data_IF_353386527357
#
_entry.id   IF_353386527357
#
_cell.length_a   1.000
_cell.length_b   1.000
_cell.length_c   1.000
_cell.angle_alpha   90.00
_cell.angle_beta   90.00
_cell.angle_gamma   90.00
#
_symmetry.space_group_name_H-M   'P 1'
#
loop_
_entity.id
_entity.type
_entity.pdbx_description
1 polymer ?
#
# COMPACT_ATOMS: atom_id res chain seq x y z
N UNK A 1 54.86 -12.43 -19.46
CA UNK A 1 53.33 -12.45 -18.82
C UNK A 1 53.72 -13.20 -17.82
N UNK A 2 53.80 -11.93 -16.66
CA UNK A 2 54.15 -12.45 -15.05
C UNK A 2 52.81 -12.26 -14.27
N UNK A 3 51.97 -13.34 -14.15
CA UNK A 3 50.98 -13.06 -13.15
C UNK A 3 51.49 -12.06 -11.77
N UNK A 4 50.72 -11.53 -10.86
CA UNK A 4 50.87 -11.01 -10.09
C UNK A 4 51.35 -12.12 -8.44
N UNK A 5 51.94 -12.05 -7.94
CA UNK A 5 52.32 -13.10 -7.03
C UNK A 5 51.62 -13.00 -5.94
N UNK A 6 51.01 -12.38 -5.68
CA UNK A 6 50.57 -11.65 -4.15
C UNK A 6 48.65 -12.37 -4.18
N UNK A 7 48.23 -13.11 -3.54
CA UNK A 7 47.18 -13.84 -3.22
C UNK A 7 46.17 -12.69 -2.49
N UNK A 8 47.17 -12.03 -1.48
CA UNK A 8 46.44 -11.01 -1.14
C UNK A 8 45.33 -9.93 -1.74
N UNK A 9 45.52 -10.10 -3.05
CA UNK A 9 45.28 -8.74 -3.64
C UNK A 9 44.00 -9.49 -4.55
N UNK A 10 44.15 -10.60 -4.80
CA UNK A 10 42.51 -11.73 -5.34
C UNK A 10 42.01 -12.03 -4.67
N UNK A 11 42.18 -11.82 -2.79
CA UNK A 11 41.29 -12.01 -1.99
C UNK A 11 40.48 -10.52 -1.75
N UNK A 12 41.31 -9.47 -1.89
CA UNK A 12 40.52 -8.02 -1.73
C UNK A 12 39.43 -7.92 -3.10
N UNK A 13 39.80 -8.56 -4.50
CA UNK A 13 38.98 -8.45 -5.43
C UNK A 13 37.76 -9.10 -5.11
N UNK A 14 37.92 -10.56 -4.55
CA UNK A 14 36.77 -11.38 -4.53
C UNK A 14 35.77 -10.99 -3.26
N UNK A 15 36.75 -10.14 -2.38
CA UNK A 15 35.47 -9.89 -0.88
C UNK A 15 34.97 -8.55 -1.80
N UNK A 16 34.99 -8.34 -2.62
CA UNK A 16 34.17 -7.02 -3.32
C UNK A 16 32.86 -7.37 -4.04
N UNK A 17 32.60 -8.74 -4.42
CA UNK A 17 31.72 -9.45 -5.13
C UNK A 17 30.73 -10.09 -4.43
N UNK A 18 30.59 -9.97 -3.46
CA UNK A 18 29.22 -11.05 -2.30
C UNK A 18 28.47 -9.61 -1.65
N UNK A 19 28.75 -8.52 -1.49
CA UNK A 19 28.08 -7.64 -1.12
C UNK A 19 27.12 -7.17 -2.31
N UNK A 20 26.32 -8.08 -2.96
CA UNK A 20 25.31 -7.96 -3.80
C UNK A 20 24.14 -7.33 -3.00
N UNK A 21 24.02 -5.79 -3.17
CA UNK A 21 23.24 -5.06 -2.49
C UNK A 21 21.57 -4.86 -2.42
N UNK A 22 21.09 -5.97 -1.36
CA UNK A 22 19.70 -5.82 -1.23
C UNK A 22 19.12 -4.80 -1.45
N UNK A 23 17.97 -4.85 -2.46
CA UNK A 23 16.96 -3.98 -2.16
C UNK A 23 15.87 -4.08 -0.99
N UNK A 24 14.75 -3.27 -0.78
CA UNK A 24 14.06 -2.51 0.31
C UNK A 24 13.22 -4.05 0.62
N UNK A 25 12.84 -4.58 -0.67
CA UNK A 25 12.03 -5.93 -0.94
C UNK A 25 12.71 -7.09 0.21
N UNK A 26 14.05 -7.31 -0.31
CA UNK A 26 14.93 -8.25 0.25
C UNK A 26 15.40 -8.16 1.48
N UNK A 27 15.30 -7.28 2.00
CA UNK A 27 15.93 -6.48 3.47
C UNK A 27 14.37 -6.85 4.51
N UNK A 28 13.38 -7.14 4.16
CA UNK A 28 12.50 -6.80 4.47
C UNK A 28 11.86 -8.44 4.52
N UNK A 29 12.31 -9.69 4.10
CA UNK A 29 12.01 -10.82 3.65
C UNK A 29 11.64 -11.40 5.05
N UNK A 30 12.30 -11.74 5.84
CA UNK A 30 12.26 -12.26 7.41
C UNK A 30 10.70 -11.64 8.14
N UNK A 31 10.93 -9.98 8.05
CA UNK A 31 9.22 -9.73 8.42
C UNK A 31 8.45 -10.01 7.89
N UNK A 32 8.66 -10.36 6.39
CA UNK A 32 6.97 -10.65 6.08
C UNK A 32 7.03 -12.46 5.88
N UNK A 33 7.91 -13.42 6.39
CA UNK A 33 7.60 -14.48 6.64
C UNK A 33 6.90 -14.53 8.01
N UNK A 34 7.65 -14.01 9.15
CA UNK A 34 7.12 -13.57 10.60
C UNK A 34 5.48 -12.91 10.36
N UNK A 35 5.23 -12.06 9.50
CA UNK A 35 4.05 -11.44 9.04
C UNK A 35 3.10 -12.48 9.04
N UNK A 36 3.25 -13.53 7.78
CA UNK A 36 2.83 -14.37 7.04
C UNK A 36 2.26 -15.59 8.19
N UNK A 37 3.24 -16.08 9.22
CA UNK A 37 2.69 -16.34 10.61
C UNK A 37 2.07 -16.00 11.41
N UNK A 38 1.90 -14.40 11.46
CA UNK A 38 0.93 -13.82 12.86
C UNK A 38 1.52 -13.81 13.46
N UNK A 39 3.31 -13.44 13.56
CA UNK A 39 4.33 -13.71 14.74
C UNK A 39 4.56 -11.74 14.48
N UNK A 40 3.44 -11.24 14.38
CA UNK A 40 3.70 -9.37 14.11
C UNK A 40 4.55 -8.63 15.44
N UNK A 41 4.51 -9.25 16.52
CA UNK A 41 6.06 -8.51 17.29
C UNK A 41 7.11 -8.74 17.25
N UNK A 42 7.60 -9.75 16.54
CA UNK A 42 8.72 -10.41 15.80
C UNK A 42 8.69 -8.96 14.52
N UNK A 43 7.73 -9.45 13.82
CA UNK A 43 8.32 -8.62 12.81
C UNK A 43 8.11 -7.24 12.56
N UNK A 44 7.54 -6.69 14.03
CA UNK A 44 7.82 -5.30 14.37
C UNK A 44 9.59 -4.88 14.27
N UNK A 45 10.22 -5.84 15.31
CA UNK A 45 11.10 -5.69 15.58
C UNK A 45 12.31 -5.93 14.10
N UNK A 46 11.75 -6.43 13.40
CA UNK A 46 12.56 -7.34 11.99
C UNK A 46 12.32 -5.76 11.28
N UNK A 47 11.77 -5.27 10.84
CA UNK A 47 11.18 -3.85 10.49
C UNK A 47 11.72 -2.69 11.45
N UNK A 48 12.24 -2.68 12.55
CA UNK A 48 12.83 -1.66 13.10
C UNK A 48 14.34 -1.58 12.97
N UNK A 49 14.96 -3.14 12.92
CA UNK A 49 15.95 -3.04 12.81
C UNK A 49 16.51 -2.99 11.38
N UNK A 50 15.92 -3.17 10.44
CA UNK A 50 15.81 -2.79 9.06
C UNK A 50 15.35 -1.70 8.17
N UNK A 51 15.16 -0.85 9.17
CA UNK A 51 14.59 0.69 8.90
C UNK A 51 15.14 1.70 9.58
N UNK A 52 16.44 0.85 10.67
CA UNK A 52 16.57 1.99 11.83
C UNK A 52 15.84 3.00 12.33
N UNK A 53 15.22 2.22 12.78
CA UNK A 53 13.40 2.96 13.99
C UNK A 53 14.05 2.50 15.17
N UNK A 54 13.86 3.65 15.94
CA UNK A 54 13.55 3.26 17.48
C UNK A 54 12.58 2.19 18.20
N UNK A 55 12.22 1.35 18.90
CA UNK A 55 11.06 0.80 19.27
C UNK A 55 10.10 1.42 19.51
N UNK A 56 10.55 2.93 20.33
CA UNK A 56 9.34 4.05 21.15
C UNK A 56 9.89 5.37 20.10
N UNK A 57 8.54 5.68 19.92
CA UNK A 57 8.56 7.27 19.45
C UNK A 57 9.16 7.25 17.40
N UNK A 58 9.31 8.51 17.69
CA UNK A 58 9.31 8.91 16.10
C UNK A 58 10.83 9.58 15.86
N UNK A 59 12.18 9.17 14.83
CA UNK A 59 13.42 9.47 15.38
C UNK A 59 13.58 11.24 14.59
N UNK A 60 14.11 12.13 15.36
CA UNK A 60 14.11 13.50 14.67
C UNK A 60 14.90 13.42 13.59
N UNK A 61 15.39 12.35 12.60
CA UNK A 61 15.86 12.44 11.13
C UNK A 61 14.98 11.62 10.00
N UNK A 62 14.06 12.04 9.38
CA UNK A 62 13.21 11.37 8.50
C UNK A 62 13.54 11.26 7.33
N UNK A 63 13.72 10.17 6.83
CA UNK A 63 14.21 9.82 5.58
C UNK A 63 12.78 8.52 4.90
N UNK A 64 12.73 8.03 3.52
CA UNK A 64 12.02 7.41 2.79
C UNK A 64 12.02 5.74 3.90
N UNK A 65 13.06 5.59 4.15
CA UNK A 65 13.34 3.95 4.50
C UNK A 65 12.55 3.94 6.10
N UNK A 66 12.92 5.15 6.72
CA UNK A 66 12.15 5.34 8.15
C UNK A 66 10.62 5.91 7.74
N UNK A 67 9.84 6.06 7.00
CA UNK A 67 9.09 6.39 6.61
C UNK A 67 8.10 5.65 6.22
N UNK A 68 8.88 4.59 5.82
CA UNK A 68 8.41 2.94 5.21
C UNK A 68 8.27 2.12 6.17
N UNK A 69 9.04 2.18 6.71
CA UNK A 69 8.85 1.43 8.46
C UNK A 69 8.12 1.91 9.20
N UNK A 70 7.85 3.01 9.02
CA UNK A 70 6.59 3.44 10.42
C UNK A 70 5.45 3.28 9.35
N UNK A 71 5.33 3.20 8.58
CA UNK A 71 4.19 2.82 7.72
C UNK A 71 3.84 1.16 7.87
N UNK A 72 4.73 0.16 7.86
CA UNK A 72 4.80 -0.92 7.59
C UNK A 72 4.60 -1.33 9.57
N UNK A 73 5.43 -0.64 10.61
CA UNK A 73 5.06 -1.26 12.11
C UNK A 73 3.33 -0.76 12.18
N UNK A 74 3.12 0.66 11.51
CA UNK A 74 1.58 0.84 12.37
C UNK A 74 0.51 -0.38 12.08
N UNK A 75 0.78 -0.86 10.50
CA UNK A 75 0.20 -1.73 10.35
C UNK A 75 -0.25 -2.74 11.20
N UNK A 76 0.93 -3.11 11.96
CA UNK A 76 1.25 -3.94 12.56
C UNK A 76 0.63 -4.15 13.84
N UNK A 77 1.09 -2.75 14.34
CA UNK A 77 0.43 -2.31 15.86
C UNK A 77 -1.11 -1.85 15.65
N UNK A 78 -1.42 -1.66 14.24
CA UNK A 78 -2.89 -2.19 14.35
C UNK A 78 -3.90 -3.45 14.42
N UNK A 79 -2.80 -4.06 13.91
CA UNK A 79 -3.02 -6.20 14.03
C UNK A 79 -3.24 -6.18 15.54
N UNK A 80 -1.61 -5.29 16.31
CA UNK A 80 -1.69 -5.94 17.84
C UNK A 80 -3.46 -5.24 18.80
N UNK A 81 -4.23 -4.29 18.21
CA UNK A 81 -5.31 -3.53 18.14
C UNK A 81 -4.03 -2.34 19.60
N UNK A 82 -3.08 -2.05 19.18
CA UNK A 82 -1.98 -0.48 19.93
C UNK A 82 -2.72 0.76 18.21
N UNK A 83 -3.59 0.86 18.53
CA UNK A 83 -4.09 2.03 17.50
C UNK A 83 -3.64 3.48 18.62
N UNK A 84 -3.24 3.50 19.08
CA UNK A 84 -2.62 4.90 19.38
C UNK A 84 -1.08 5.08 18.74
N UNK A 85 -0.31 4.22 19.18
CA UNK A 85 1.36 3.80 18.42
C UNK A 85 0.85 3.93 17.06
N UNK A 86 0.12 3.27 16.37
CA UNK A 86 0.02 2.92 15.18
C UNK A 86 -0.95 4.05 14.39
N UNK A 87 -1.67 4.94 14.99
CA UNK A 87 -1.54 5.81 14.77
C UNK A 87 -0.70 7.58 14.63
N UNK A 88 0.21 7.35 15.86
CA UNK A 88 1.64 8.19 15.78
C UNK A 88 2.45 7.75 14.62
N UNK A 89 2.74 6.65 14.32
CA UNK A 89 3.26 6.17 13.25
C UNK A 89 3.06 5.93 12.00
N UNK A 90 1.58 6.45 11.49
CA UNK A 90 0.82 6.81 10.07
C UNK A 90 0.89 7.97 10.01
N UNK A 91 0.53 8.96 11.00
CA UNK A 91 0.91 10.67 10.75
C UNK A 91 2.27 10.80 10.63
N UNK A 92 3.40 10.06 11.40
CA UNK A 92 4.55 10.44 11.42
C UNK A 92 5.18 10.37 9.83
N UNK A 93 4.65 8.80 9.60
CA UNK A 93 4.92 8.48 8.30
C UNK A 93 4.60 9.75 6.88
N UNK A 94 3.35 10.82 7.14
CA UNK A 94 2.16 10.81 5.88
C UNK A 94 3.29 12.14 5.87
N UNK A 95 3.69 12.58 6.68
CA UNK A 95 4.09 14.10 6.74
C UNK A 95 5.75 13.92 5.61
N UNK A 96 6.35 12.35 5.21
CA UNK A 96 7.59 12.28 4.78
C UNK A 96 6.87 11.54 2.90
N UNK A 97 5.85 11.02 2.98
CA UNK A 97 4.64 10.76 1.43
C UNK A 97 5.04 11.88 0.60
N UNK A 98 5.69 11.34 -0.68
CA UNK A 98 5.12 12.02 -1.78
C UNK A 98 4.56 11.32 -2.80
N UNK A 99 3.41 11.72 -3.56
CA UNK A 99 2.49 11.30 -4.53
C UNK A 99 3.11 11.17 -5.24
N UNK A 100 3.08 10.27 -6.36
CA UNK A 100 3.79 9.89 -7.74
C UNK A 100 2.96 10.41 -8.26
N UNK A 101 3.09 11.36 -9.24
CA UNK A 101 3.18 11.77 -10.76
C UNK A 101 3.32 11.95 -11.22
N UNK A 102 3.00 10.63 -12.10
CA UNK A 102 2.89 10.21 -14.18
C UNK A 102 2.22 10.52 -14.81
N UNK A 103 1.26 11.37 -14.51
CA UNK A 103 0.09 11.43 -15.79
C UNK A 103 0.81 13.10 -16.24
N UNK A 104 1.54 13.71 -15.59
CA UNK A 104 2.22 14.75 -16.45
C UNK A 104 3.52 14.57 -16.86
N UNK A 105 4.08 13.46 -16.84
CA UNK A 105 5.75 13.69 -17.19
C UNK A 105 6.19 13.63 -18.51
N UNK A 106 6.62 15.12 -19.15
CA UNK A 106 7.03 15.33 -20.36
C UNK A 106 8.25 15.46 -19.32
N UNK A 107 9.33 14.33 -20.14
CA UNK A 107 10.89 14.04 -20.17
C UNK A 107 11.95 13.78 -18.49
N UNK A 108 11.28 12.19 -17.88
CA UNK A 108 12.14 11.47 -17.41
C UNK A 108 12.20 11.19 -15.77
N UNK A 109 11.24 11.70 -15.65
CA UNK A 109 10.81 11.79 -13.99
C UNK A 109 10.64 10.75 -13.62
N UNK A 110 10.04 9.65 -14.24
CA UNK A 110 9.75 8.22 -13.90
C UNK A 110 11.18 7.06 -13.48
N UNK A 111 11.84 7.59 -14.51
CA UNK A 111 13.39 7.04 -14.45
C UNK A 111 14.44 7.64 -12.80
N UNK A 112 13.83 8.75 -12.46
CA UNK A 112 14.11 9.28 -10.68
C UNK A 112 13.52 8.35 -9.72
N UNK A 113 12.17 8.26 -10.06
CA UNK A 113 11.13 7.20 -8.75
C UNK A 113 11.56 6.13 -8.98
N UNK A 114 11.71 5.60 -9.61
CA UNK A 114 11.95 3.75 -9.98
C UNK A 114 13.40 2.83 -10.01
N UNK A 115 14.05 4.59 -9.40
CA UNK A 115 15.79 3.63 -9.10
C UNK A 115 16.88 4.58 -8.45
N UNK A 116 17.47 3.71 -7.69
CA UNK A 116 17.96 4.45 -6.14
C UNK A 116 18.66 5.49 -6.24
N UNK A 117 19.16 6.64 -7.63
CA UNK A 117 20.09 7.71 -7.45
C UNK A 117 19.47 8.80 -7.25
N UNK A 118 18.13 9.25 -6.81
CA UNK A 118 17.43 10.55 -6.71
C UNK A 118 16.12 10.81 -5.76
N UNK A 119 16.08 10.12 -5.28
CA UNK A 119 14.31 10.53 -4.38
C UNK A 119 15.27 10.28 -2.74
N UNK A 120 14.92 11.38 -1.74
CA UNK A 120 15.10 11.14 -0.52
C UNK A 120 13.41 10.85 -0.04
N UNK A 121 12.92 10.96 -0.33
CA UNK A 121 11.52 10.65 0.21
C UNK A 121 10.52 9.17 -0.22
N UNK A 122 10.15 8.74 -0.13
CA UNK A 122 9.31 7.72 -0.49
C UNK A 122 8.03 8.36 -1.05
N UNK A 123 7.79 7.64 -2.38
CA UNK A 123 7.10 8.19 -3.70
C UNK A 123 5.60 6.68 -3.12
N UNK A 124 4.70 7.48 -2.79
CA UNK A 124 3.58 6.61 -2.45
C UNK A 124 2.72 6.66 -3.72
N UNK A 125 2.00 5.16 -4.41
CA UNK A 125 1.08 4.93 -5.03
C UNK A 125 -0.34 6.11 -4.48
N UNK A 126 -1.18 6.85 -5.18
CA UNK A 126 -2.63 6.98 -5.31
C UNK A 126 -3.32 6.43 -4.06
N UNK A 127 -3.47 5.24 -4.37
CA UNK A 127 -4.20 4.15 -3.44
C UNK A 127 -3.55 4.21 -2.41
N UNK A 128 -1.98 3.71 -1.82
CA UNK A 128 -1.26 3.54 -0.81
C UNK A 128 -1.31 5.07 -0.14
N UNK A 129 -1.65 6.22 -0.57
CA UNK A 129 -1.67 7.88 -0.16
C UNK A 129 -3.00 7.69 0.92
N UNK A 130 -3.86 7.39 0.08
CA UNK A 130 -5.51 7.49 0.62
C UNK A 130 -5.70 6.37 1.25
N UNK A 131 -5.46 5.27 1.63
CA UNK A 131 -5.55 4.55 2.22
C UNK A 131 -4.67 4.64 3.81
N UNK A 132 -4.06 5.41 3.59
CA UNK A 132 -2.90 5.93 4.83
C UNK A 132 -4.35 6.83 5.93
N UNK A 133 -5.20 7.65 5.12
CA UNK A 133 -6.10 8.18 6.01
C UNK A 133 -6.94 7.63 6.28
N UNK A 134 -7.73 6.31 5.26
CA UNK A 134 -8.48 5.54 5.67
C UNK A 134 -8.14 4.35 7.13
N UNK A 135 -6.97 4.28 7.47
CA UNK A 135 -6.47 3.34 8.31
C UNK A 135 -5.88 4.06 9.56
N UNK A 136 -5.70 5.51 9.26
CA UNK A 136 -5.82 6.00 10.44
C UNK A 136 -7.37 6.61 11.03
N UNK A 137 -8.09 6.79 10.00
CA UNK A 137 -9.82 6.55 10.80
C UNK A 137 -10.11 5.56 11.27
N UNK A 138 -9.40 4.95 10.92
CA UNK A 138 -9.72 3.30 11.92
C UNK A 138 -9.72 3.23 13.14
N UNK A 139 -8.13 3.36 13.44
CA UNK A 139 -7.27 3.72 14.61
C UNK A 139 -8.46 4.79 15.61
N UNK A 140 -8.54 5.60 15.26
CA UNK A 140 -9.32 7.23 15.57
C UNK A 140 -10.62 6.26 16.43
N UNK A 141 -11.40 5.60 15.29
CA UNK A 141 -13.06 4.97 15.47
C UNK A 141 -12.84 3.97 16.63
N UNK A 142 -11.54 3.24 16.48
CA UNK A 142 -11.58 2.22 18.24
C UNK A 142 -10.83 2.75 19.21
N UNK A 143 -10.84 3.86 19.08
CA UNK A 143 -9.96 4.94 20.32
C UNK A 143 -11.57 5.44 20.38
N UNK A 144 -12.87 5.56 20.07
CA UNK A 144 -13.93 6.83 20.23
C UNK A 144 -13.32 8.08 20.09
N UNK A 145 -12.39 8.70 19.21
CA UNK A 145 -12.09 9.60 19.23
C UNK A 145 -12.43 10.14 17.67
N UNK A 146 -14.15 10.47 17.69
CA UNK A 146 -14.45 11.15 16.57
C UNK A 146 -13.83 12.46 16.15
N UNK A 147 -13.05 13.16 16.78
CA UNK A 147 -12.18 14.63 16.37
C UNK A 147 -11.09 14.10 15.50
N UNK A 148 -10.83 12.90 16.28
CA UNK A 148 -9.47 12.91 15.38
C UNK A 148 -9.91 11.86 13.79
N UNK A 149 -10.81 11.38 14.16
CA UNK A 149 -11.51 10.64 12.79
C UNK A 149 -12.31 11.54 11.78
N UNK A 150 -12.81 12.56 12.49
CA UNK A 150 -12.81 13.98 11.48
C UNK A 150 -12.23 14.51 11.08
N UNK A 151 -10.91 14.67 11.60
CA UNK A 151 -9.63 15.47 10.71
C UNK A 151 -9.31 14.57 9.94
N UNK A 152 -9.11 13.20 9.88
CA UNK A 152 -8.67 12.45 9.11
C UNK A 152 -9.85 12.05 7.62
N UNK A 153 -11.18 12.62 7.98
CA UNK A 153 -11.95 12.30 7.00
C UNK A 153 -12.49 13.39 5.81
N UNK A 154 -11.69 14.59 6.66
CA UNK A 154 -11.22 15.79 5.67
C UNK A 154 -9.76 15.71 5.00
N UNK A 155 -8.88 14.98 5.20
CA UNK A 155 -7.69 14.57 4.60
C UNK A 155 -7.71 13.72 3.84
N UNK A 156 -8.59 13.01 4.03
CA UNK A 156 -9.00 11.52 3.04
C UNK A 156 -9.82 12.69 2.18
N UNK A 157 -10.48 13.10 2.37
CA UNK A 157 -11.14 14.04 0.94
C UNK A 157 -11.21 14.98 0.13
N UNK A 158 -9.55 15.96 1.04
CA UNK A 158 -8.48 16.52 -0.15
C UNK A 158 -7.69 15.60 -1.01
N UNK A 159 -7.65 14.93 -0.31
CA UNK A 159 -6.93 13.64 -1.16
C UNK A 159 -7.55 13.29 -2.33
N UNK A 160 -8.37 12.69 -1.94
CA UNK A 160 -9.51 12.01 -3.09
C UNK A 160 -9.56 12.75 -4.35
N UNK A 161 -9.96 14.24 -3.84
CA UNK A 161 -10.81 15.65 -4.72
C UNK A 161 -9.43 15.86 -5.47
N UNK A 162 -8.06 15.78 -5.19
CA UNK A 162 -6.68 15.63 -5.75
C UNK A 162 -6.57 14.81 -6.51
N UNK A 163 -6.91 13.25 -5.91
CA UNK A 163 -6.55 12.50 -7.00
C UNK A 163 -7.89 12.48 -8.42
N UNK A 164 -8.61 12.67 -7.87
CA UNK A 164 -9.70 13.04 -9.32
C UNK A 164 -9.22 14.04 -9.96
N UNK A 165 -8.52 14.94 -10.16
CA UNK A 165 -8.58 15.91 -11.28
C UNK A 165 -6.86 15.32 -11.95
N UNK A 166 -5.93 14.64 -10.57
CA UNK A 166 -4.94 13.79 -10.83
C UNK A 166 -5.04 12.62 -11.98
N UNK A 167 -5.65 12.02 -11.70
CA UNK A 167 -5.53 10.49 -12.30
C UNK A 167 -7.38 9.90 -12.22
N UNK A 168 -8.12 10.80 -13.24
CA UNK A 168 -9.19 10.75 -13.90
C UNK A 168 -9.58 9.34 -13.73
N UNK A 169 -10.46 8.48 -13.62
CA UNK A 169 -11.30 7.43 -13.80
C UNK A 169 -11.15 6.50 -12.82
N UNK A 170 -9.91 6.16 -11.95
CA UNK A 170 -9.49 5.68 -10.57
C UNK A 170 -10.59 5.37 -9.27
N UNK A 171 -11.15 4.26 -9.39
CA UNK A 171 -11.78 4.25 -8.46
C UNK A 171 -11.11 4.60 -6.74
N UNK A 172 -11.49 5.26 -6.06
CA UNK A 172 -10.62 5.57 -4.84
C UNK A 172 -11.40 5.15 -3.66
N UNK A 173 -11.03 3.96 -2.97
CA UNK A 173 -10.92 3.59 -1.34
C UNK A 173 -12.41 4.02 -0.80
N UNK A 174 -13.07 2.94 -1.58
CA UNK A 174 -14.93 3.45 -0.91
C UNK A 174 -14.65 3.20 1.09
N UNK A 175 -13.88 2.61 1.19
CA UNK A 175 -14.20 2.29 2.73
C UNK A 175 -13.67 3.50 3.27
N UNK A 176 -12.86 4.23 2.92
CA UNK A 176 -12.56 5.74 3.50
C UNK A 176 -13.19 6.86 3.41
N UNK A 177 -14.45 6.66 2.24
CA UNK A 177 -15.98 7.20 2.61
C UNK A 177 -17.10 6.92 3.50
N UNK A 178 -16.92 5.29 3.56
CA UNK A 178 -17.68 4.96 4.13
C UNK A 178 -17.56 5.26 5.51
N UNK A 179 -16.26 4.84 5.89
CA UNK A 179 -15.97 5.21 7.72
C UNK A 179 -16.29 7.14 7.51
N UNK A 180 -15.48 7.90 7.30
CA UNK A 180 -15.88 9.59 7.05
C UNK A 180 -17.54 9.98 7.31
N UNK A 181 -17.94 9.27 6.61
CA UNK A 181 -20.00 9.68 6.21
C UNK A 181 -20.13 8.64 7.76
N UNK A 182 -19.37 7.65 8.02
CA UNK A 182 -20.10 6.73 9.69
C UNK A 182 -19.64 8.05 10.99
N UNK A 183 -18.59 8.75 10.76
CA UNK A 183 -18.32 9.60 11.37
C UNK A 183 -18.67 10.52 11.51
N UNK A 184 -18.85 11.39 10.60
CA UNK A 184 -19.84 12.77 10.13
C UNK A 184 -21.11 12.15 10.88
N UNK A 185 -21.74 11.35 10.69
CA UNK A 185 -23.52 10.54 10.92
C UNK A 185 -23.25 11.08 12.63
N UNK A 186 -22.24 10.42 13.04
CA UNK A 186 -22.16 10.32 14.95
C UNK A 186 -22.08 11.46 15.02
N UNK A 187 -21.76 12.52 14.39
CA UNK A 187 -21.27 13.56 14.81
C UNK A 187 -22.31 15.15 14.75
N UNK A 188 -23.54 14.42 14.25
CA UNK A 188 -24.69 14.69 13.82
C UNK A 188 -24.51 15.58 12.54
N UNK A 189 -23.79 15.77 11.79
CA UNK A 189 -23.20 16.29 10.73
C UNK A 189 -24.05 15.62 9.52
N UNK A 190 -25.49 15.57 9.39
CA UNK A 190 -25.82 14.22 8.32
C UNK A 190 -25.73 14.84 7.25
N UNK A 191 -25.59 15.76 6.60
CA UNK A 191 -25.76 16.25 4.98
C UNK A 191 -24.19 15.88 4.63
N UNK A 192 -23.05 15.82 5.31
CA UNK A 192 -22.41 15.83 5.12
C UNK A 192 -21.95 14.13 4.99
N UNK A 193 -22.25 13.46 6.21
CA UNK A 193 -22.36 12.16 6.22
C UNK A 193 -23.23 11.48 4.93
N UNK A 194 -24.18 12.25 4.60
CA UNK A 194 -25.02 11.34 3.38
C UNK A 194 -23.86 11.91 2.06
N UNK A 195 -23.50 12.60 1.88
CA UNK A 195 -22.01 13.04 0.69
C UNK A 195 -21.51 11.78 0.64
N UNK A 196 -20.60 11.96 1.66
CA UNK A 196 -19.50 10.69 1.99
C UNK A 196 -20.38 9.20 1.91
N UNK A 197 -21.48 8.85 1.96
CA UNK A 197 -22.10 7.43 1.55
C UNK A 197 -22.65 7.47 0.23
N UNK A 198 -22.63 8.83 -0.78
CA UNK A 198 -23.27 8.90 -2.11
C UNK A 198 -21.91 8.28 -2.82
N UNK A 199 -20.91 8.76 -2.44
CA UNK A 199 -19.48 8.92 -2.64
C UNK A 199 -19.22 7.31 -2.87
N UNK A 200 -19.45 6.74 -1.53
CA UNK A 200 -19.05 5.30 -1.35
C UNK A 200 -20.07 4.43 -2.34
N UNK A 201 -21.09 4.77 -2.34
CA UNK A 201 -21.87 3.61 -3.49
C UNK A 201 -21.74 4.13 -4.48
N UNK A 202 -21.23 5.22 -5.01
CA UNK A 202 -20.72 5.46 -6.50
C UNK A 202 -19.73 3.99 -6.50
N UNK A 203 -18.83 3.46 -6.02
CA UNK A 203 -18.16 2.35 -6.31
C UNK A 203 -18.73 1.29 -5.92
N UNK A 204 -19.38 1.48 -4.27
CA UNK A 204 -19.86 -0.35 -4.23
C UNK A 204 -21.38 -0.51 -3.72
N UNK A 205 -21.99 -1.53 -3.93
CA UNK A 205 -23.43 -1.33 -2.98
C UNK A 205 -22.97 -1.84 -1.77
N UNK A 206 -23.45 -1.38 -0.39
CA UNK A 206 -22.91 -1.62 1.26
C UNK A 206 -24.77 -2.00 1.45
N UNK A 207 -24.94 -3.27 1.37
CA UNK A 207 -25.95 -3.53 2.59
C UNK A 207 -26.20 -2.99 3.43
N UNK A 208 -24.79 -2.86 4.25
CA UNK A 208 -25.21 -2.16 5.71
C UNK A 208 -25.23 -0.48 5.59
N UNK A 209 -25.41 0.16 4.73
CA UNK A 209 -25.83 1.72 4.79
C UNK A 209 -27.26 1.78 4.57
N UNK A 210 -27.95 0.68 3.97
CA UNK A 210 -29.55 0.42 3.68
C UNK A 210 -29.95 1.56 5.02
N UNK A 211 -30.24 0.92 6.38
CA UNK A 211 -31.31 1.39 6.94
C UNK A 211 -30.69 2.87 7.95
N UNK A 212 -29.52 3.27 7.50
CA UNK A 212 -28.63 4.55 7.58
C UNK A 212 -28.91 5.91 6.82
N UNK A 213 -28.85 5.18 5.69
CA UNK A 213 -29.57 5.96 4.40
C UNK A 213 -30.90 6.34 4.38
N UNK A 214 -31.70 5.15 5.24
CA UNK A 214 -33.22 5.77 4.97
C UNK A 214 -33.10 6.85 5.83
N UNK A 215 -32.66 6.49 7.42
CA UNK A 215 -32.88 7.24 8.54
C UNK A 215 -32.01 8.60 7.65
N UNK A 216 -31.60 8.48 8.15
CA UNK A 216 -30.66 9.73 7.63
C UNK A 216 -31.49 10.89 6.57
N UNK A 217 -31.83 10.45 5.34
CA UNK A 217 -33.12 10.86 4.28
C UNK A 217 -34.19 11.91 5.24
N UNK A 218 -34.37 11.23 6.22
CA UNK A 218 -35.83 12.15 6.76
C UNK A 218 -34.83 13.37 7.73
N UNK A 219 -33.70 12.85 7.57
CA UNK A 219 -33.16 14.17 8.71
C UNK A 219 -32.28 15.30 7.98
N UNK A 220 -32.03 15.30 6.55
CA UNK A 220 -30.98 16.00 5.60
C UNK A 220 -32.37 15.92 4.00
N UNK A 221 -32.13 17.22 3.64
CA UNK A 221 -32.31 17.15 2.38
C UNK A 221 -31.60 16.68 1.35
N UNK A 222 -30.16 16.39 1.43
CA UNK A 222 -29.41 15.67 0.87
C UNK A 222 -29.95 14.25 -0.28
N UNK A 223 -29.60 14.76 -1.30
CA UNK A 223 -30.40 13.78 -2.45
C UNK A 223 -29.13 12.86 -3.76
N UNK A 224 -28.18 12.42 -2.73
CA UNK A 224 -27.21 12.03 -4.18
C UNK A 224 -27.73 11.35 -5.17
N UNK A 225 -26.95 10.88 -6.35
CA UNK A 225 -27.29 9.89 -7.78
C UNK A 225 -27.20 8.06 -6.87
N UNK A 226 -26.19 8.16 -6.11
CA UNK A 226 -25.68 6.71 -5.97
C UNK A 226 -26.94 6.24 -5.18
N UNK A 227 -27.26 7.24 -4.03
CA UNK A 227 -28.49 7.23 -2.76
C UNK A 227 -29.65 7.10 -3.29
N UNK A 228 -29.91 7.33 -4.42
CA UNK A 228 -31.56 7.60 -4.94
C UNK A 228 -31.46 5.87 -5.61
N UNK A 229 -30.62 5.45 -6.73
CA UNK A 229 -30.59 4.35 -7.60
C UNK A 229 -30.19 3.12 -6.42
N UNK A 230 -29.97 3.77 -5.14
CA UNK A 230 -29.38 2.52 -4.11
C UNK A 230 -30.90 1.84 -3.14
N UNK A 231 -31.50 3.13 -2.96
CA UNK A 231 -32.74 3.01 -2.39
C UNK A 231 -34.19 2.69 -3.48
N UNK A 232 -33.91 3.27 -4.65
CA UNK A 232 -35.19 2.03 -5.76
C UNK A 232 -34.59 0.96 -5.89
N UNK A 233 -33.76 0.27 -5.54
CA UNK A 233 -33.31 -1.03 -6.23
C UNK A 233 -34.39 -2.11 -4.82
N UNK A 234 -34.93 -2.76 -4.93
CA UNK A 234 -35.75 -3.51 -3.92
C UNK A 234 -35.21 -5.06 -4.09
N UNK A 235 -34.28 -5.38 -4.92
CA UNK A 235 -33.49 -6.30 -4.24
C UNK A 235 -32.48 -6.48 -3.24
N UNK A 236 -32.47 -5.19 -2.59
CA UNK A 236 -31.42 -5.46 -1.46
C UNK A 236 -32.46 -5.33 -0.29
N UNK A 237 -33.86 -5.40 -0.58
CA UNK A 237 -34.69 -4.59 0.17
C UNK A 237 -34.67 -5.84 1.53
N UNK A 238 -34.19 -6.63 1.74
CA UNK A 238 -33.89 -7.33 3.02
C UNK A 238 -33.54 -7.21 4.11
N UNK A 239 -34.24 -6.20 5.21
CA UNK A 239 -34.11 -5.74 6.32
C UNK A 239 -33.17 -6.53 7.34
N UNK A 240 -31.98 -6.02 7.76
CA UNK A 240 -31.29 -6.63 9.06
C UNK A 240 -32.70 -7.06 10.15
N UNK A 241 -32.04 -8.24 10.44
CA UNK A 241 -32.56 -8.32 11.38
C UNK A 241 -32.53 -7.69 12.92
N UNK A 242 -31.54 -6.82 13.05
CA UNK A 242 -31.75 -5.56 13.99
C UNK A 242 -32.37 -4.21 13.71
N UNK A 243 -32.88 -4.20 12.45
CA UNK A 243 -33.81 -2.97 11.63
C UNK A 243 -35.44 -3.33 12.34
N UNK A 244 -35.50 -4.64 12.87
CA UNK A 244 -37.17 -4.27 13.53
C UNK A 244 -37.16 -4.49 15.04
N UNK A 245 -36.01 -4.33 15.89
CA UNK A 245 -35.76 -4.36 17.41
C UNK A 245 -36.03 -3.01 17.48
N UNK A 246 -37.02 -2.26 18.65
CA UNK A 246 -37.21 -0.55 19.13
C UNK A 246 -35.96 -0.87 20.07
N UNK A 247 -35.71 -2.23 20.55
CA UNK A 247 -34.85 -1.48 22.06
C UNK A 247 -33.32 -1.80 21.32
N UNK A 248 -33.13 -1.91 20.07
CA UNK A 248 -31.75 -1.86 19.23
C UNK A 248 -31.26 -0.21 19.48
N UNK A 249 -31.25 0.27 20.60
CA UNK A 249 -30.87 1.46 20.33
C UNK A 249 -29.13 2.02 20.71
N UNK A 250 -28.17 0.90 20.81
CA UNK A 250 -26.66 0.62 20.32
C UNK A 250 -26.46 -0.22 19.42
N UNK A 251 -25.10 0.81 18.63
CA UNK A 251 -24.80 0.21 17.66
C UNK A 251 -23.15 -0.41 17.60
N UNK A 252 -22.85 -1.17 16.87
CA UNK A 252 -21.52 -1.89 16.39
C UNK A 252 -21.11 -1.93 15.24
N UNK A 253 -19.85 -0.84 15.10
CA UNK A 253 -19.38 -0.99 13.89
C UNK A 253 -17.75 -1.68 13.74
N UNK A 254 -18.05 -2.59 12.76
CA UNK A 254 -17.06 -3.63 12.78
C UNK A 254 -16.03 -3.46 11.56
N UNK A 255 -15.04 -3.16 11.30
CA UNK A 255 -14.08 -3.10 9.92
C UNK A 255 -12.85 -4.04 9.85
N UNK A 256 -12.66 -4.77 8.72
CA UNK A 256 -11.79 -6.11 8.81
C UNK A 256 -10.46 -6.09 7.70
N UNK A 257 -10.12 -5.62 7.63
CA UNK A 257 -9.00 -5.76 6.83
C UNK A 257 -7.72 -6.79 6.84
N UNK A 258 -7.68 -7.38 5.68
CA UNK A 258 -7.05 -8.86 5.51
C UNK A 258 -6.05 -9.00 4.51
N UNK A 259 -5.55 -9.73 4.53
CA UNK A 259 -4.21 -10.66 3.27
C UNK A 259 -3.35 -8.74 3.28
N UNK A 260 -2.45 -9.23 2.14
CA UNK A 260 -1.51 -8.27 1.33
C UNK A 260 -1.33 -7.61 0.36
N UNK A 261 -1.40 -6.31 0.25
CA UNK A 261 -1.29 -5.96 -1.49
C UNK A 261 -0.26 -6.32 -1.98
N UNK A 262 0.18 -6.48 -3.48
CA UNK A 262 1.28 -6.89 -4.03
C UNK A 262 2.55 -5.56 -3.76
N UNK A 263 3.18 -6.42 -4.00
CA UNK A 263 4.58 -5.51 -3.60
C UNK A 263 5.59 -5.62 -4.44
N UNK A 264 6.33 -4.44 -4.12
CA UNK A 264 7.62 -4.22 -5.62
C UNK A 264 8.77 -5.72 -5.55
N UNK A 265 9.34 -6.38 -6.09
CA UNK A 265 10.77 -6.82 -6.22
C UNK A 265 11.59 -6.53 -7.77
N UNK A 266 12.77 -7.09 -7.21
CA UNK A 266 13.79 -6.79 -9.03
C UNK A 266 13.43 -7.99 -9.47
N UNK A 267 12.73 -7.22 -10.77
CA UNK A 267 12.38 -8.48 -12.17
C UNK A 267 13.36 -8.17 -13.21
N UNK A 268 13.68 -9.49 -13.34
CA UNK A 268 14.18 -9.50 -14.78
C UNK A 268 13.96 -9.87 -16.31
N UNK A 269 14.15 -8.95 -17.27
CA UNK A 269 13.77 -8.70 -18.49
C UNK A 269 14.73 -8.70 -19.59
N UNK A 270 15.08 -9.78 -20.58
CA UNK A 270 15.58 -9.75 -21.54
C UNK A 270 15.49 -8.77 -22.32
N UNK A 271 15.97 -7.97 -22.82
CA UNK A 271 16.08 -6.46 -23.94
C UNK A 271 15.53 -6.57 -25.29
N UNK A 272 15.40 -7.82 -25.66
CA UNK A 272 14.64 -7.76 -26.86
C UNK A 272 12.96 -7.73 -26.57
N UNK A 273 12.65 -8.48 -25.33
CA UNK A 273 11.04 -8.19 -24.70
C UNK A 273 11.08 -6.80 -24.41
N UNK A 274 12.11 -5.94 -23.56
CA UNK A 274 11.92 -4.96 -23.41
C UNK A 274 11.53 -3.98 -24.60
N UNK A 275 12.63 -3.99 -25.21
CA UNK A 275 12.42 -2.89 -26.47
C UNK A 275 11.08 -3.07 -27.32
N UNK A 276 10.57 -4.33 -27.52
CA UNK A 276 9.01 -5.06 -28.03
C UNK A 276 8.09 -4.24 -27.12
N UNK A 277 8.09 -3.97 -25.94
CA UNK A 277 7.36 -3.82 -24.95
C UNK A 277 7.27 -1.83 -24.44
N UNK A 278 8.07 -1.29 -24.54
CA UNK A 278 8.16 0.02 -24.57
C UNK A 278 9.12 0.95 -25.82
N UNK A 279 9.67 -0.04 -26.55
CA UNK A 279 10.10 0.55 -27.47
C UNK A 279 10.39 2.35 -28.16
N UNK A 280 8.99 2.59 -28.41
CA UNK A 280 8.66 4.13 -28.76
C UNK A 280 8.69 5.34 -27.44
N UNK A 281 9.37 4.55 -26.51
CA UNK A 281 9.37 5.25 -25.06
C UNK A 281 10.80 5.91 -24.74
N UNK A 282 11.86 4.76 -25.29
CA UNK A 282 12.86 4.62 -25.39
C UNK A 282 13.79 6.01 -25.17
N UNK A 283 15.04 6.43 -24.87
CA UNK A 283 15.35 7.52 -24.71
C UNK A 283 16.89 6.56 -25.53
N UNK A 284 17.50 7.21 -26.62
CA UNK A 284 18.75 6.59 -27.07
C UNK A 284 19.01 5.71 -28.35
N UNK A 285 20.13 5.17 -28.56
CA UNK A 285 19.83 4.18 -29.84
C UNK A 285 20.00 2.61 -29.20
N UNK A 286 18.95 2.27 -29.08
CA UNK A 286 19.58 0.30 -28.72
C UNK A 286 20.37 0.19 -29.34
N UNK A 287 20.69 0.13 -30.19
CA UNK A 287 22.13 -0.65 -31.30
C UNK A 287 22.88 -0.52 -30.23
N UNK A 288 23.60 0.66 -29.23
CA UNK A 288 24.60 0.65 -28.35
C UNK A 288 24.18 -0.94 -27.40
N UNK A 289 23.57 -1.64 -27.09
CA UNK A 289 22.84 -2.72 -26.82
C UNK A 289 23.56 -3.93 -27.30
N UNK A 290 24.03 -4.01 -28.47
CA UNK A 290 23.81 -5.56 -29.42
C UNK A 290 25.63 -6.13 -29.24
N UNK A 291 26.16 -5.43 -28.24
CA UNK A 291 27.30 -6.80 -27.92
C UNK A 291 27.03 -7.22 -26.83
N UNK A 292 25.79 -7.51 -26.42
CA UNK A 292 25.37 -7.96 -25.18
C UNK A 292 24.53 -8.84 -25.27
N UNK A 293 24.66 -9.96 -25.40
CA UNK A 293 23.21 -10.99 -25.50
C UNK A 293 23.18 -11.77 -24.06
N UNK A 294 23.91 -11.43 -23.18
CA UNK A 294 23.48 -11.39 -21.78
C UNK A 294 22.55 -10.56 -21.16
N UNK A 295 22.68 -9.37 -21.30
CA UNK A 295 22.45 -8.46 -20.75
C UNK A 295 20.71 -8.74 -20.44
N UNK A 296 20.41 -8.27 -19.00
CA UNK A 296 18.71 -8.26 -18.68
C UNK A 296 18.89 -6.98 -18.20
N UNK A 297 17.23 -6.15 -18.24
CA UNK A 297 17.00 -5.27 -18.02
C UNK A 297 16.79 -5.31 -16.42
N UNK A 298 16.67 -4.74 -15.51
CA UNK A 298 15.91 -4.94 -13.99
C UNK A 298 15.39 -3.79 -13.91
N UNK A 299 14.01 -4.15 -13.62
CA UNK A 299 13.25 -3.16 -12.93
C UNK A 299 12.39 -3.78 -12.15
N UNK A 300 12.00 -2.58 -11.34
CA UNK A 300 10.49 -3.18 -10.19
C UNK A 300 9.40 -3.69 -10.37
N UNK A 301 9.71 -4.69 -10.95
CA UNK A 301 8.46 -5.90 -10.83
C UNK A 301 7.00 -5.40 -9.50
N UNK A 302 6.13 -5.96 -9.74
CA UNK A 302 5.16 -6.12 -8.72
C UNK A 302 4.54 -7.23 -9.00
N UNK A 303 5.06 -8.03 -7.17
CA UNK A 303 4.85 -9.56 -7.51
C UNK A 303 3.72 -9.94 -6.20
N UNK A 304 2.90 -11.06 -6.36
CA UNK A 304 1.59 -11.02 -6.02
C UNK A 304 2.33 -11.35 -4.58
N UNK A 305 1.37 -11.05 -3.23
CA UNK A 305 1.45 -11.43 -1.95
C UNK A 305 0.81 -12.45 -1.62
N UNK A 306 1.27 -14.23 -1.09
CA UNK A 306 0.17 -15.03 -0.98
C UNK A 306 -0.70 -14.64 0.72
N UNK A 307 -1.84 -14.51 0.37
CA UNK A 307 -2.58 -14.21 1.17
C UNK A 307 -3.30 -15.55 1.64
N UNK A 308 -3.37 -16.31 2.66
CA UNK A 308 -3.70 -17.37 3.40
C UNK A 308 -5.52 -17.01 3.61
N UNK A 309 -5.72 -15.97 3.81
CA UNK A 309 -7.03 -15.41 3.69
C UNK A 309 -7.85 -15.18 2.59
N UNK A 310 -8.86 -15.87 1.58
CA UNK A 310 -9.52 -15.63 0.76
C UNK A 310 -10.99 -15.41 0.88
N UNK A 311 -11.61 -15.87 2.62
CA UNK A 311 -12.60 -15.51 3.03
C UNK A 311 -12.44 -14.85 4.56
N UNK A 312 -13.61 -14.33 4.71
CA UNK A 312 -13.85 -13.66 5.81
C UNK A 312 -15.30 -14.16 6.79
N UNK A 313 -15.24 -14.36 7.65
CA UNK A 313 -16.80 -14.84 8.78
C UNK A 313 -16.74 -13.38 9.34
N UNK A 314 -17.92 -13.45 9.96
CA UNK A 314 -18.18 -12.34 10.86
C UNK A 314 -19.21 -13.03 11.59
N UNK A 315 -19.13 -13.17 13.42
CA UNK A 315 -20.16 -13.51 14.10
C UNK A 315 -20.76 -11.85 14.89
N UNK A 316 -21.24 -12.03 14.97
CA UNK A 316 -22.18 -10.91 16.22
C UNK A 316 -23.28 -12.35 17.20
N UNK A 317 -23.00 -11.71 18.42
CA UNK A 317 -23.27 -12.72 18.83
C UNK A 317 -23.59 -13.89 19.08
N UNK A 318 -22.74 -14.90 18.44
CA UNK A 318 -22.60 -16.14 17.57
C UNK A 318 -23.59 -16.41 16.60
N UNK A 319 -24.31 -14.58 15.68
CA UNK A 319 -25.26 -15.20 14.49
C UNK A 319 -24.26 -14.80 13.49
N UNK A 320 -24.05 -15.61 12.79
CA UNK A 320 -23.52 -15.20 11.50
C UNK A 320 -24.05 -14.23 10.50
N UNK A 321 -23.03 -13.50 10.15
CA UNK A 321 -23.32 -11.93 8.99
C UNK A 321 -22.26 -11.95 8.09
N UNK A 322 -22.96 -11.42 7.11
CA UNK A 322 -22.05 -11.01 5.97
C UNK A 322 -21.60 -9.45 5.90
N UNK A 323 -20.28 -9.43 5.97
CA UNK A 323 -19.53 -8.31 5.90
C UNK A 323 -19.59 -7.52 4.51
N UNK A 324 -19.83 -6.09 4.09
CA UNK A 324 -20.09 -5.53 2.91
C UNK A 324 -18.24 -5.73 2.42
N UNK A 325 -17.83 -6.13 1.37
CA UNK A 325 -16.82 -6.00 0.89
C UNK A 325 -16.40 -4.53 0.34
N UNK A 326 -15.56 -3.30 1.19
CA UNK A 326 -15.51 -1.63 1.07
C UNK A 326 -14.67 -1.43 -0.22
N UNK A 327 -13.54 -2.44 0.30
CA UNK A 327 -12.35 -1.99 -0.87
C UNK A 327 -11.30 -3.34 -1.30
N UNK A 328 -11.18 -2.95 -2.11
CA UNK A 328 -9.75 -4.17 -2.72
C UNK A 328 -8.77 -3.23 -3.15
N UNK A 329 -8.06 -2.68 -2.69
CA UNK A 329 -6.33 -2.11 -2.42
C UNK A 329 -5.92 -2.61 -3.48
N UNK A 330 -5.47 -3.77 -3.15
CA UNK A 330 -4.20 -4.81 -4.07
C UNK A 330 -4.81 -4.79 -5.36
N UNK A 331 -6.11 -4.83 -5.37
CA UNK A 331 -6.44 -4.89 -6.78
C UNK A 331 -6.08 -3.20 -7.31
N UNK A 332 -6.77 -1.82 -6.99
CA UNK A 332 -6.51 -0.91 -7.24
C UNK A 332 -5.18 -0.53 -7.65
N UNK A 333 -3.83 -0.52 -6.82
CA UNK A 333 -2.37 -1.24 -7.10
C UNK A 333 -2.14 -1.93 -8.39
N UNK A 334 -2.59 -2.57 -8.37
CA UNK A 334 -2.19 -3.77 -9.51
C UNK A 334 -2.36 -2.80 -10.76
N UNK A 335 -4.18 -2.10 -10.91
CA UNK A 335 -4.36 -1.19 -11.82
C UNK A 335 -3.28 -0.07 -11.85
N UNK A 336 -3.29 0.68 -10.97
CA UNK A 336 -2.01 1.68 -11.06
C UNK A 336 -1.04 0.90 -12.05
N UNK A 337 -0.40 0.11 -10.83
CA UNK A 337 0.95 0.11 -12.00
C UNK A 337 1.10 -0.64 -13.28
N UNK A 338 0.08 -1.52 -13.67
CA UNK A 338 -0.39 -1.95 -15.05
C UNK A 338 0.32 -0.67 -16.24
N UNK A 339 -0.75 0.22 -15.14
CA UNK A 339 -0.86 1.75 -16.22
C UNK A 339 0.41 2.31 -16.67
N UNK A 340 1.44 2.01 -15.39
CA UNK A 340 2.62 2.90 -15.47
C UNK A 340 3.83 1.87 -15.84
N UNK A 341 3.86 0.45 -15.87
CA UNK A 341 4.64 0.07 -16.34
C UNK A 341 5.50 -0.54 -17.13
N UNK A 342 4.83 -0.27 -18.41
CA UNK A 342 5.68 0.14 -19.79
C UNK A 342 6.63 1.57 -19.66
N UNK A 343 6.02 2.17 -19.14
CA UNK A 343 7.16 3.63 -18.95
C UNK A 343 8.41 3.52 -17.64
N UNK A 344 7.75 2.08 -17.09
CA UNK A 344 8.83 1.88 -15.76
C UNK A 344 10.54 1.01 -16.78
N UNK A 345 9.84 0.36 -17.73
CA UNK A 345 10.40 -0.89 -18.20
C UNK A 345 10.97 0.27 -19.09
N UNK A 346 10.61 1.46 -20.08
CA UNK A 346 11.09 2.50 -20.89
C UNK A 346 12.23 3.01 -19.77
N UNK A 347 12.00 3.64 -18.46
CA UNK A 347 13.04 4.25 -17.72
C UNK A 347 14.64 3.24 -17.88
N UNK A 348 14.15 2.55 -17.17
CA UNK A 348 15.14 0.83 -17.07
C UNK A 348 15.77 0.82 -18.31
N UNK A 349 15.30 0.83 -19.40
CA UNK A 349 15.94 0.46 -20.84
C UNK A 349 16.85 1.77 -21.00
N UNK A 350 16.48 3.23 -21.13
CA UNK A 350 17.15 4.29 -21.24
C UNK A 350 18.83 4.59 -20.45
N UNK A 351 18.00 4.46 -19.06
CA UNK A 351 19.06 4.05 -18.17
C UNK A 351 20.24 2.88 -18.88
N UNK A 352 19.48 2.04 -18.79
CA UNK A 352 20.98 1.15 -19.53
C UNK A 352 21.92 1.50 -20.80
N UNK A 353 20.70 2.28 -21.82
CA UNK A 353 21.10 2.88 -22.89
C UNK A 353 23.05 3.40 -22.71
N UNK A 354 22.35 4.37 -21.85
CA UNK A 354 23.51 5.81 -21.35
C UNK A 354 24.33 5.07 -20.88
N UNK A 355 24.34 3.78 -20.03
CA UNK A 355 25.55 3.09 -18.90
C UNK A 355 26.19 2.16 -20.38
N UNK A 356 25.84 1.80 -21.25
CA UNK A 356 26.53 1.22 -22.70
C UNK A 356 27.17 2.11 -23.58
N UNK A 357 26.36 3.44 -22.85
CA UNK A 357 27.01 4.27 -24.23
C UNK A 357 28.28 5.05 -23.74
N UNK A 358 28.38 4.86 -21.86
CA UNK A 358 29.26 5.61 -21.75
C UNK A 358 30.32 4.77 -21.42
N UNK A 359 30.23 3.13 -21.28
CA UNK A 359 31.17 2.15 -20.98
C UNK A 359 31.98 2.10 -22.21
N UNK A 360 31.32 1.98 -23.26
CA UNK A 360 31.68 2.24 -25.26
C UNK A 360 32.34 3.11 -24.96
N UNK A 361 32.29 4.40 -24.61
CA UNK A 361 32.97 5.82 -24.61
C UNK A 361 34.58 5.49 -24.12
N UNK A 362 34.40 4.68 -22.56
CA UNK A 362 35.68 4.39 -22.16
C UNK A 362 36.19 3.42 -22.78
N UNK A 363 35.83 2.43 -23.18
CA UNK A 363 36.25 1.73 -24.24
C UNK A 363 37.27 1.63 -25.41
N UNK A 364 36.92 2.72 -25.54
CA UNK A 364 37.14 3.73 -27.00
C UNK A 364 38.53 4.33 -26.64
N UNK A 365 38.30 4.75 -25.91
CA UNK A 365 39.15 6.03 -25.02
C UNK A 365 40.48 5.11 -24.37
N UNK A 366 40.25 4.18 -24.09
CA UNK A 366 41.41 3.18 -23.73
C UNK A 366 42.08 2.14 -24.38
N UNK A 367 40.97 1.97 -26.22
CA UNK A 367 41.86 1.47 -26.85
C UNK A 367 42.46 1.96 -27.53
N UNK A 368 42.61 3.60 -27.59
CA UNK A 368 43.71 4.54 -28.02
C UNK A 368 44.92 4.33 -27.87
N UNK A 369 45.25 3.60 -26.53
CA UNK A 369 46.17 3.50 -25.71
C UNK A 369 46.54 1.53 -26.11
N UNK A 370 45.55 0.95 -25.23
CA UNK A 370 46.11 -0.81 -25.79
C UNK A 370 44.44 -1.35 -25.86
N UNK A 371 44.41 -2.42 -26.79
CA UNK A 371 42.74 -2.72 -26.77
C UNK A 371 42.73 -3.39 -25.07
N UNK A 372 43.51 -4.12 -25.05
CA UNK A 372 43.76 -4.72 -23.12
C UNK A 372 42.94 -3.40 -22.13
N UNK A 373 43.47 -2.38 -22.33
CA UNK A 373 43.50 -1.34 -21.54
C UNK A 373 41.97 -0.52 -21.65
N UNK A 374 41.40 -0.96 -23.14
CA UNK A 374 39.88 -0.22 -23.64
C UNK A 374 38.90 -1.50 -22.45
N UNK A 375 39.16 -2.62 -22.70
CA UNK A 375 38.35 -3.72 -22.38
C UNK A 375 37.99 -3.43 -20.66
N UNK A 376 39.31 -3.36 -19.93
CA UNK A 376 39.62 -3.38 -18.43
C UNK A 376 38.92 -1.82 -18.23
N UNK A 377 38.73 -0.85 -18.20
CA UNK A 377 38.21 0.67 -18.49
C UNK A 377 36.35 0.16 -18.10
N UNK A 378 35.88 -0.20 -19.50
CA UNK A 378 34.53 -0.68 -20.06
C UNK A 378 34.04 -1.65 -18.81
N UNK A 379 34.98 -2.49 -18.49
CA UNK A 379 34.17 -3.49 -17.55
C UNK A 379 34.35 -2.97 -15.90
N UNK A 380 35.53 -1.77 -15.56
CA UNK A 380 35.20 -1.13 -14.29
C UNK A 380 33.81 -0.38 -14.20
N UNK A 381 33.89 0.46 -15.71
CA UNK A 381 32.98 1.83 -15.67
C UNK A 381 31.90 0.92 -15.01
N UNK A 382 31.18 -0.69 -15.74
CA UNK A 382 30.04 -0.97 -16.01
C UNK A 382 29.85 -1.69 -14.60
N UNK A 383 30.66 -2.20 -13.77
CA UNK A 383 30.58 -2.45 -12.71
C UNK A 383 30.31 -1.29 -11.73
N UNK A 384 31.37 -0.55 -11.80
CA UNK A 384 30.53 0.60 -10.62
C UNK A 384 29.36 1.05 -11.18
N UNK A 385 28.50 1.60 -12.01
CA UNK A 385 27.46 1.78 -12.48
C UNK A 385 26.31 0.74 -12.76
N UNK A 386 26.26 -0.52 -12.50
CA UNK A 386 25.46 -1.44 -11.96
C UNK A 386 25.12 -1.53 -10.36
N UNK A 387 26.17 -0.90 -9.70
CA UNK A 387 26.02 -0.27 -8.40
C UNK A 387 24.71 0.58 -8.26
N UNK A 388 24.40 1.71 -9.00
CA UNK A 388 24.00 2.48 -9.09
C UNK A 388 22.49 2.01 -9.50
N UNK A 389 22.03 1.62 -10.39
CA UNK A 389 21.02 1.01 -10.75
C UNK A 389 20.18 -0.19 -10.49
N UNK A 390 19.80 0.32 -9.18
CA UNK A 390 18.96 -1.13 -8.58
C UNK A 390 17.35 -0.18 -8.57
N UNK A 391 16.31 -1.43 -9.12
CA UNK A 391 15.15 -1.16 -8.79
C UNK A 391 14.58 -0.58 -7.72
N UNK A 392 14.05 0.33 -7.70
CA UNK A 392 13.35 1.10 -6.33
C UNK A 392 11.99 0.42 -5.83
N UNK A 393 12.33 -0.93 -4.84
CA UNK A 393 11.02 -1.96 -4.61
C UNK A 393 10.52 -1.33 -3.56
N UNK A 394 11.07 -0.30 -3.06
CA UNK A 394 9.99 0.54 -1.53
C UNK A 394 8.17 0.48 -2.15
N UNK A 395 7.94 -0.26 -1.35
CA UNK A 395 6.16 -0.26 -0.99
C UNK A 395 5.65 -0.35 0.40
N UNK A 396 4.13 -0.11 0.66
CA UNK A 396 3.75 -0.44 1.70
C UNK A 396 3.31 -1.91 2.18
N UNK A 397 4.42 -2.67 2.49
CA UNK A 397 4.74 -3.84 2.17
C UNK A 397 3.58 -4.93 2.87
N UNK A 398 2.83 -4.36 3.99
CA UNK A 398 2.29 -4.87 5.28
C UNK A 398 0.78 -4.03 4.85
N UNK A 399 0.82 -3.36 4.19
CA UNK A 399 -0.76 -2.68 3.72
C UNK A 399 -1.64 -3.83 3.42
N UNK A 400 -2.97 -3.53 3.94
CA UNK A 400 -4.04 -4.94 3.57
C UNK A 400 -4.92 -4.98 2.02
N UNK A 401 -4.94 -6.18 1.69
CA UNK A 401 -5.59 -6.23 0.21
C UNK A 401 -7.15 -6.21 0.16
N UNK A 402 -7.51 -6.12 1.19
CA UNK A 402 -9.16 -5.85 1.11
C UNK A 402 -9.52 -5.13 2.80
N UNK A 403 -10.52 -4.51 2.92
CA UNK A 403 -11.04 -3.94 3.96
C UNK A 403 -12.72 -4.52 3.25
N UNK A 404 -13.28 -5.09 5.02
CA UNK A 404 -14.45 -5.07 4.87
C UNK A 404 -15.15 -4.35 6.07
N UNK A 405 -16.60 -3.83 5.85
CA UNK A 405 -17.19 -3.08 6.64
C UNK A 405 -18.72 -3.76 7.40
N UNK A 406 -18.94 -3.83 8.78
CA UNK A 406 -20.38 -3.94 8.70
C UNK A 406 -20.66 -3.47 9.86
N UNK A 407 -21.88 -2.58 9.87
CA UNK A 407 -22.86 -1.80 11.24
C UNK A 407 -23.94 -2.64 11.43
N UNK A 408 -24.39 -2.85 13.03
CA UNK A 408 -25.45 -3.27 12.97
C UNK A 408 -26.25 -2.40 14.38
N UNK A 409 -27.60 -1.68 14.65
CA UNK A 409 -27.74 -1.82 15.89
C UNK A 409 -28.11 -3.40 16.70
N UNK A 410 -27.99 -2.88 17.79
CA UNK A 410 -27.54 -4.10 18.96
C UNK A 410 -28.75 -3.42 20.11
N UNK A 411 -29.32 -4.11 21.44
CA UNK A 411 -29.85 -3.99 22.30
C UNK A 411 -28.44 -3.50 23.11
N UNK A 412 -29.31 -2.36 23.82
CA UNK A 412 -27.84 -1.90 24.97
C UNK A 412 -27.60 -3.14 26.03
N UNK A 413 -25.98 -3.08 26.13
CA UNK A 413 -25.05 -4.31 26.84
C UNK A 413 -23.70 -4.89 26.49
N UNK A 414 -23.97 -5.94 27.17
CA UNK A 414 -22.55 -6.77 26.18
C UNK A 414 -22.92 -7.50 25.17
N UNK A 415 -21.97 -7.60 24.40
CA UNK A 415 -21.80 -8.17 23.16
C UNK A 415 -20.49 -8.72 22.65
N UNK A 416 -20.33 -9.89 21.69
CA UNK A 416 -19.30 -10.72 21.11
C UNK A 416 -19.41 -10.46 19.60
N UNK A 417 -18.19 -10.19 19.48
CA UNK A 417 -17.77 -9.83 18.14
C UNK A 417 -16.97 -10.99 17.73
N UNK A 418 -16.48 -11.83 16.89
CA UNK A 418 -15.94 -12.69 16.03
C UNK A 418 -15.78 -12.86 14.67
N UNK A 419 -14.35 -12.44 14.51
CA UNK A 419 -13.75 -12.63 12.98
C UNK A 419 -13.32 -14.07 12.77
N UNK A 420 -13.62 -14.48 11.78
CA UNK A 420 -12.84 -15.42 11.30
C UNK A 420 -11.96 -15.90 9.83
N UNK A 421 -10.89 -16.12 9.82
CA UNK A 421 -10.14 -16.22 8.84
C UNK A 421 -9.43 -17.36 8.06
N UNK A 422 -10.21 -18.05 7.07
CA UNK A 422 -9.86 -19.02 6.47
C UNK A 422 -9.88 -20.31 7.23
N UNK A 423 -8.90 -21.20 7.60
CA UNK A 423 -8.99 -22.96 8.04
C UNK A 423 -8.14 -23.26 9.12
N UNK A 424 -7.35 -22.68 9.20
CA UNK A 424 -6.02 -22.67 10.11
C UNK A 424 -6.17 -23.01 12.13
N UNK A 425 -5.19 -23.41 12.54
CA UNK A 425 -5.07 -23.35 14.06
C UNK A 425 -5.16 -21.83 14.79
N UNK A 426 -5.16 -20.79 13.79
CA UNK A 426 -4.96 -19.36 14.68
C UNK A 426 -6.19 -18.34 13.88
N UNK A 427 -7.57 -18.65 13.74
CA UNK A 427 -8.10 -18.50 12.12
C UNK A 427 -9.42 -17.76 13.08
N UNK A 428 -9.23 -17.15 14.42
CA UNK A 428 -10.38 -15.78 14.72
C UNK A 428 -9.84 -15.05 15.60
N UNK A 429 -10.76 -13.81 15.62
CA UNK A 429 -10.20 -12.50 16.86
C UNK A 429 -11.46 -12.65 17.26
N UNK A 430 -11.57 -12.64 18.67
CA UNK A 430 -13.08 -12.84 19.09
C UNK A 430 -12.53 -11.35 20.30
N UNK A 431 -13.74 -10.59 20.06
CA UNK A 431 -13.76 -9.23 21.59
C UNK A 431 -15.23 -9.65 21.98
N UNK A 432 -15.44 -9.20 23.32
CA UNK A 432 -16.08 -9.05 23.83
C UNK A 432 -16.05 -7.20 24.32
N UNK A 433 -17.55 -6.74 24.20
CA UNK A 433 -17.47 -5.08 23.75
C UNK A 433 -18.92 -5.13 24.86
N UNK A 434 -18.90 -3.66 25.50
CA UNK A 434 -20.25 -3.38 26.48
C UNK A 434 -20.86 -1.56 25.64
N UNK A 435 -21.86 -2.07 25.05
CA UNK A 435 -22.11 -0.37 24.35
C UNK A 435 -23.42 -0.02 24.91
N UNK A 436 -23.47 1.11 25.36
CA UNK A 436 -24.29 1.90 26.02
C UNK A 436 -25.72 2.52 24.48
N UNK A 437 -26.79 2.52 25.22
CA UNK A 437 -27.61 3.37 24.82
C UNK A 437 -27.34 4.61 23.74
N UNK A 438 -27.60 4.38 22.81
CA UNK A 438 -27.30 5.89 22.01
C UNK A 438 -25.78 5.85 21.27
N UNK A 439 -25.09 4.85 22.23
CA UNK A 439 -23.56 4.90 21.31
C UNK A 439 -23.34 4.14 20.65
N UNK A 440 -22.02 3.99 20.37
CA UNK A 440 -21.79 2.83 19.67
C UNK A 440 -20.24 2.50 20.25
N UNK A 441 -19.91 1.43 19.50
CA UNK A 441 -18.41 0.54 19.41
C UNK A 441 -17.82 0.06 18.53
N UNK A 442 -16.64 1.02 17.76
CA UNK A 442 -15.84 0.56 16.82
C UNK A 442 -15.00 -0.59 17.04
N UNK A 443 -15.11 -1.86 16.58
CA UNK A 443 -14.66 -3.33 16.09
C UNK A 443 -13.51 -3.21 15.21
N UNK A 444 -12.46 -2.92 15.41
CA UNK A 444 -11.15 -2.94 13.98
C UNK A 444 -10.18 -4.05 14.30
N UNK A 445 -10.26 -4.80 13.40
CA UNK A 445 -9.75 -6.03 13.07
C UNK A 445 -8.43 -6.13 11.73
N UNK A 446 -7.10 -6.23 11.95
CA UNK A 446 -6.18 -6.16 11.17
C UNK A 446 -5.25 -7.03 10.97
N UNK A 447 -5.41 -8.27 9.69
CA UNK A 447 -4.61 -9.39 9.60
C UNK A 447 -3.63 -9.28 8.52
N UNK A 448 -2.69 -8.61 8.14
CA UNK A 448 -1.92 -8.36 6.84
C UNK A 448 -1.33 -9.49 6.66
N UNK A 449 -2.22 -11.23 7.31
CA UNK A 449 -1.25 -12.55 6.68
C UNK A 449 -2.03 -13.14 5.19
#
# INVERSE_FOLDING_TARGET
MGLPRNPALAYAFALLFVSGCATYSDRMTTAQVDVGAGRYQEAIGQIESASGLPAVGIPEEMNSDIALGLLNRATLEQALQNFGPSSQDFRAADGELELLDIANDTSGEIGRYFFSDSATRYRSSPTEKLALNGFNMMNYLALDDLQGARVESRRFSVMQRYLDEYAKGQPHAAFGSYLAGFTLERMGEYTGAMRYYDEALAIHDFKSLREPIRRLSSLTPYRGKAIEAFLADSKSDRALPSEKNPNATAEILVVISVGRVPHKIPERMPIGAAVGLAGSLISGDPAVLGYSVFKVVVYPGLSPSPSGQSKVGLLVDGQRVEPDLASRLGSEIRKEYESIQSSIIAAALSRMIVRAAAAEGMRAAGDSASSGLGWALALVTEAAMVGMDKPDTRSWLFLPDRVYVYRTNVVPGKHRVEVLFGSGPHESYRQEIEVASGNFVAVVVTAPR
#
